data_IF_826865690383
#
_entry.id   IF_826865690383
#
_cell.length_a   1.000
_cell.length_b   1.000
_cell.length_c   1.000
_cell.angle_alpha   90.00
_cell.angle_beta   90.00
_cell.angle_gamma   90.00
#
_symmetry.space_group_name_H-M   'P 1'
#
loop_
_entity.id
_entity.type
_entity.pdbx_description
1 polymer ?
#
# COMPACT_ATOMS: atom_id res chain seq x y z
N UNK A 1 42.82 -4.09 32.30
CA UNK A 1 41.21 -4.67 32.19
C UNK A 1 40.78 -4.01 31.16
N UNK A 2 40.55 -4.61 29.96
CA UNK A 2 39.37 -3.99 29.02
C UNK A 2 38.41 -5.20 29.31
N UNK A 3 36.88 -4.99 29.78
CA UNK A 3 35.89 -5.16 29.93
C UNK A 3 35.24 -4.93 28.26
N UNK A 4 35.59 -5.93 27.09
CA UNK A 4 33.77 -6.27 26.19
C UNK A 4 33.00 -6.50 26.47
N UNK A 5 31.87 -5.60 26.01
CA UNK A 5 30.63 -6.16 25.86
C UNK A 5 29.94 -5.04 24.78
N UNK A 6 30.16 -6.16 24.03
CA UNK A 6 28.74 -5.99 22.61
C UNK A 6 27.82 -6.73 23.17
N UNK A 7 26.63 -6.35 22.66
CA UNK A 7 25.91 -7.08 21.69
C UNK A 7 24.73 -6.57 21.00
N UNK A 8 24.75 -6.93 19.91
CA UNK A 8 23.48 -6.91 18.92
C UNK A 8 22.99 -5.87 18.20
N UNK A 9 23.14 -6.61 16.41
CA UNK A 9 22.61 -6.29 15.50
C UNK A 9 22.01 -4.80 15.36
N UNK A 10 22.83 -4.15 14.31
CA UNK A 10 23.04 -4.30 12.65
C UNK A 10 21.11 -4.24 12.05
N UNK A 11 20.65 -3.59 11.78
CA UNK A 11 20.10 -3.07 10.94
C UNK A 11 20.73 -1.42 10.26
N UNK A 12 21.16 -1.36 8.88
CA UNK A 12 21.66 -0.58 8.06
C UNK A 12 20.77 0.55 7.70
N UNK A 13 20.30 1.85 8.16
CA UNK A 13 19.96 3.03 7.94
C UNK A 13 19.26 2.88 6.62
N UNK A 14 20.42 2.30 5.23
CA UNK A 14 20.20 2.69 4.33
C UNK A 14 19.65 2.05 3.34
N UNK A 15 18.77 0.96 2.99
CA UNK A 15 18.42 -0.44 2.45
C UNK A 15 16.99 -0.33 2.02
N UNK A 16 16.32 0.62 2.18
CA UNK A 16 14.52 0.83 1.86
C UNK A 16 14.61 1.74 0.96
N UNK A 17 14.56 0.87 -0.26
CA UNK A 17 14.72 1.61 -1.24
C UNK A 17 13.35 2.04 -2.06
N UNK A 18 13.14 3.41 -1.56
CA UNK A 18 12.25 4.27 -2.42
C UNK A 18 11.89 5.56 -1.63
N UNK A 19 12.94 6.83 -2.29
CA UNK A 19 13.25 8.21 -1.33
C UNK A 19 11.79 8.47 -0.78
N UNK A 20 10.91 8.25 -0.63
CA UNK A 20 9.82 9.25 0.14
C UNK A 20 9.58 8.67 1.57
N UNK A 21 10.70 9.40 2.25
CA UNK A 21 11.14 9.44 3.51
C UNK A 21 9.44 10.51 3.98
N UNK A 22 8.26 9.58 4.92
CA UNK A 22 7.72 10.18 5.92
C UNK A 22 7.61 11.10 6.43
N UNK A 23 7.75 12.48 6.33
CA UNK A 23 8.33 13.95 6.55
C UNK A 23 7.39 13.97 7.72
N UNK A 24 7.50 15.75 8.59
CA UNK A 24 7.07 16.21 9.53
C UNK A 24 5.55 16.36 8.76
N UNK A 25 4.66 15.87 9.63
CA UNK A 25 3.09 16.27 9.30
C UNK A 25 2.63 17.29 10.02
N UNK A 26 1.42 18.06 9.42
CA UNK A 26 0.62 18.74 9.87
C UNK A 26 -0.64 18.59 10.15
N UNK A 27 -0.99 18.34 11.38
CA UNK A 27 -1.97 17.57 11.89
C UNK A 27 -2.62 16.20 11.49
N UNK A 28 -3.82 15.72 11.94
CA UNK A 28 -4.67 15.34 11.43
C UNK A 28 -5.17 14.85 10.63
N UNK A 29 -4.52 13.88 9.15
CA UNK A 29 -4.97 13.95 7.68
C UNK A 29 -5.86 12.36 7.38
N UNK A 30 -6.24 11.79 6.51
CA UNK A 30 -7.55 11.39 5.65
C UNK A 30 -6.75 10.63 4.81
N UNK A 31 -7.19 9.33 5.09
CA UNK A 31 -6.69 8.39 3.92
C UNK A 31 -7.73 7.25 3.67
N UNK A 32 -7.38 6.80 2.26
CA UNK A 32 -8.29 5.92 1.93
C UNK A 32 -8.01 4.13 1.96
N UNK A 33 -8.21 3.38 2.58
CA UNK A 33 -7.60 1.86 2.75
C UNK A 33 -8.56 1.17 1.92
N UNK A 34 -7.67 0.35 1.09
CA UNK A 34 -8.23 -0.96 0.63
C UNK A 34 -8.03 -2.54 1.17
N UNK A 35 -8.80 -2.83 1.28
CA UNK A 35 -9.11 -3.98 2.18
C UNK A 35 -8.55 -5.56 1.27
N UNK A 36 -8.35 -6.29 1.48
CA UNK A 36 -8.08 -7.38 0.46
C UNK A 36 -9.59 -7.89 0.17
N UNK A 37 -10.47 -7.80 1.00
CA UNK A 37 -11.70 -8.18 0.66
C UNK A 37 -12.68 -7.17 -0.17
N UNK A 38 -12.10 -6.18 -0.52
CA UNK A 38 -12.00 -5.00 -1.53
C UNK A 38 -13.38 -4.19 -0.54
N UNK A 39 -12.86 -4.33 0.92
CA UNK A 39 -13.45 -3.37 1.85
C UNK A 39 -13.19 -1.87 1.40
N UNK A 40 -13.93 -0.38 1.24
CA UNK A 40 -13.12 0.80 1.32
C UNK A 40 -13.67 1.98 2.17
N UNK A 41 -12.52 2.08 2.95
CA UNK A 41 -12.71 2.72 4.34
C UNK A 41 -11.66 3.64 3.91
N UNK A 42 -12.45 4.58 4.54
CA UNK A 42 -11.32 6.30 4.84
C UNK A 42 -10.91 6.55 6.47
N UNK A 43 -9.68 6.56 6.62
CA UNK A 43 -9.29 6.44 7.69
C UNK A 43 -8.12 7.78 8.38
N UNK A 44 -8.20 7.45 9.30
CA UNK A 44 -7.70 9.00 10.30
C UNK A 44 -6.06 8.94 10.36
N UNK A 45 -5.49 9.48 9.43
CA UNK A 45 -4.05 9.64 9.43
C UNK A 45 -3.35 10.11 10.50
N UNK A 46 -3.54 9.93 11.22
CA UNK A 46 -2.70 10.46 12.72
C UNK A 46 -1.01 10.63 12.93
N UNK A 47 -0.67 10.97 12.76
CA UNK A 47 1.08 11.49 12.94
C UNK A 47 1.44 10.90 14.59
N UNK A 48 2.35 9.99 14.55
CA UNK A 48 3.27 9.73 15.86
C UNK A 48 4.01 10.60 16.52
N UNK A 49 4.57 10.41 17.46
CA UNK A 49 5.19 11.46 18.41
C UNK A 49 6.39 12.34 17.63
N UNK A 50 6.94 11.40 16.79
CA UNK A 50 8.17 12.00 15.96
C UNK A 50 8.15 12.86 14.76
N UNK A 51 6.64 13.15 14.73
CA UNK A 51 5.44 14.09 13.48
C UNK A 51 5.36 13.27 12.25
N UNK A 52 5.56 11.65 12.39
CA UNK A 52 5.94 10.88 11.41
C UNK A 52 4.26 10.16 10.98
N UNK A 53 4.13 9.39 9.95
CA UNK A 53 2.88 8.89 9.67
C UNK A 53 2.65 7.29 9.69
N UNK A 54 4.36 6.44 9.31
CA UNK A 54 4.35 5.45 9.35
C UNK A 54 4.18 4.39 10.05
N UNK A 55 4.27 4.94 11.32
CA UNK A 55 3.49 3.71 13.05
C UNK A 55 2.04 3.66 12.44
N UNK A 56 0.84 4.63 11.65
CA UNK A 56 -0.10 4.63 11.47
C UNK A 56 -0.53 3.75 10.51
N UNK A 57 0.13 4.23 9.18
CA UNK A 57 0.24 3.27 7.83
C UNK A 57 0.11 1.37 7.98
N UNK A 58 1.71 1.27 8.90
CA UNK A 58 1.97 0.40 9.03
C UNK A 58 0.86 -0.43 9.59
N UNK A 59 0.17 0.20 10.67
CA UNK A 59 -0.99 -0.18 11.27
C UNK A 59 -2.46 -0.64 10.47
N UNK A 60 -2.38 0.41 10.19
CA UNK A 60 -3.59 0.26 8.51
C UNK A 60 -3.65 -0.86 7.85
N UNK A 61 -2.65 -0.98 7.42
CA UNK A 61 -2.50 -2.37 6.76
C UNK A 61 -2.05 -3.52 7.07
N UNK A 62 -1.40 -3.34 8.27
CA UNK A 62 -1.36 -4.41 8.81
C UNK A 62 -0.24 -5.11 8.90
N UNK A 63 1.19 -4.37 8.70
CA UNK A 63 2.50 -4.84 7.95
C UNK A 63 3.74 -4.01 8.46
N UNK A 64 4.87 -5.10 8.84
CA UNK A 64 6.25 -4.46 9.70
C UNK A 64 6.94 -3.50 7.97
N UNK A 65 6.95 -4.04 6.95
CA UNK A 65 7.73 -3.01 6.38
C UNK A 65 6.31 -3.30 5.06
N UNK A 66 6.84 -1.81 4.56
CA UNK A 66 5.91 -1.65 3.14
C UNK A 66 6.88 -1.35 2.14
N UNK A 67 6.22 -0.64 0.85
CA UNK A 67 6.69 -0.25 0.05
C UNK A 67 5.63 1.02 -1.05
N UNK A 68 6.02 1.99 -1.37
CA UNK A 68 5.47 3.44 -1.92
C UNK A 68 5.40 3.75 -3.38
N UNK A 69 4.57 3.74 -3.94
CA UNK A 69 4.25 3.49 -5.48
C UNK A 69 3.53 5.00 -5.90
N UNK A 70 4.12 5.30 -6.64
CA UNK A 70 3.18 7.10 -6.62
C UNK A 70 2.01 6.33 -7.84
N UNK A 71 0.94 7.00 -7.04
CA UNK A 71 -0.76 6.53 -7.87
C UNK A 71 0.06 8.15 -8.77
N UNK A 72 -0.15 9.52 -8.46
CA UNK A 72 0.15 10.48 -9.46
C UNK A 72 0.75 11.28 -8.76
N UNK A 73 1.44 12.69 -9.49
CA UNK A 73 2.15 13.26 -8.60
C UNK A 73 2.07 13.28 -6.88
N UNK A 74 0.61 13.48 -6.76
CA UNK A 74 -0.11 14.11 -5.62
C UNK A 74 -0.43 13.14 -4.76
N UNK A 75 -0.42 11.74 -4.77
CA UNK A 75 -1.18 10.87 -4.60
C UNK A 75 -0.43 9.49 -4.43
N UNK A 76 -0.01 9.42 -3.06
CA UNK A 76 0.82 7.64 -2.78
C UNK A 76 0.07 6.65 -2.80
N UNK A 77 0.53 5.81 -2.81
CA UNK A 77 -0.19 4.26 -2.47
C UNK A 77 0.88 3.65 -1.69
N UNK A 78 0.82 3.29 -0.37
CA UNK A 78 1.71 1.97 0.52
C UNK A 78 0.59 1.09 0.62
N UNK A 79 1.63 -0.25 -0.14
CA UNK A 79 1.34 -1.58 0.59
C UNK A 79 2.65 -2.65 1.17
N UNK A 80 2.12 -3.53 1.78
CA UNK A 80 2.97 -4.27 2.68
C UNK A 80 4.06 -4.58 1.56
N UNK A 81 5.15 -5.03 2.08
CA UNK A 81 6.28 -5.22 0.89
C UNK A 81 6.94 -7.02 1.56
N UNK A 82 6.34 -6.82 2.54
CA UNK A 82 6.41 -8.68 2.91
C UNK A 82 5.28 -9.15 2.51
N UNK A 83 3.85 -9.22 1.78
CA UNK A 83 2.89 -9.23 1.35
C UNK A 83 2.82 -10.40 0.09
N UNK A 84 4.10 -10.59 -0.69
CA UNK A 84 4.21 -11.09 -1.91
C UNK A 84 4.34 -12.58 -2.06
N UNK A 85 3.31 -13.01 -2.43
CA UNK A 85 3.17 -14.27 -2.07
C UNK A 85 3.85 -15.27 -2.73
N UNK A 86 4.63 -16.70 -2.37
CA UNK A 86 4.88 -17.79 -3.54
C UNK A 86 4.06 -18.08 -4.75
N UNK A 87 4.90 -17.44 -5.68
CA UNK A 87 3.82 -17.98 -7.05
C UNK A 87 3.60 -19.37 -6.98
N UNK A 88 4.43 -20.55 -6.77
CA UNK A 88 4.12 -21.41 -7.02
C UNK A 88 3.03 -22.07 -6.19
N UNK A 89 2.44 -21.12 -5.09
CA UNK A 89 0.75 -21.65 -4.45
C UNK A 89 0.06 -20.16 -4.78
N UNK A 90 -0.80 -21.03 -5.78
CA UNK A 90 -1.99 -20.56 -5.85
C UNK A 90 -2.94 -20.20 -5.24
N UNK A 91 -3.20 -20.39 -4.32
CA UNK A 91 -3.88 -20.05 -3.29
C UNK A 91 -3.86 -19.37 -2.16
N UNK A 92 -2.10 -19.14 -1.88
CA UNK A 92 -1.88 -18.21 -1.22
C UNK A 92 -1.56 -17.10 -2.29
N UNK A 93 -1.74 -17.02 -3.46
CA UNK A 93 -2.27 -15.76 -4.87
C UNK A 93 -3.60 -15.04 -4.61
N UNK A 94 -4.41 -16.14 -4.45
CA UNK A 94 -5.72 -15.85 -4.73
C UNK A 94 -6.29 -15.44 -3.51
N UNK A 95 -6.40 -15.64 -2.25
CA UNK A 95 -5.96 -15.32 -0.99
C UNK A 95 -5.55 -13.99 -0.52
N UNK A 96 -4.28 -13.50 -0.90
CA UNK A 96 -3.54 -12.24 -0.94
C UNK A 96 -3.76 -11.56 -1.87
N UNK A 97 -4.26 -11.81 -3.20
CA UNK A 97 -4.99 -10.74 -4.28
C UNK A 97 -5.54 -9.82 -3.92
N UNK A 98 -5.17 -8.70 -4.30
CA UNK A 98 -6.46 -7.45 -4.02
C UNK A 98 -6.51 -6.40 -5.61
N UNK A 99 -7.37 -7.29 -6.19
CA UNK A 99 -8.06 -6.57 -7.45
C UNK A 99 -8.31 -5.04 -7.27
N UNK A 100 -8.95 -4.48 -6.69
CA UNK A 100 -9.55 -3.41 -6.33
C UNK A 100 -8.37 -2.53 -6.17
N UNK A 101 -7.56 -2.52 -5.27
CA UNK A 101 -6.44 -1.57 -5.15
C UNK A 101 -5.32 -1.91 -6.38
N UNK A 102 -5.17 -3.24 -7.45
CA UNK A 102 -4.65 -3.11 -8.10
C UNK A 102 -5.72 -2.58 -9.74
N UNK A 103 -6.67 -2.42 -9.92
CA UNK A 103 -6.90 -1.78 -10.70
C UNK A 103 -7.50 -0.49 -10.53
N UNK A 104 -7.61 -0.05 -9.39
CA UNK A 104 -7.95 1.57 -8.76
C UNK A 104 -6.58 2.37 -8.92
N UNK A 105 -4.93 1.47 -8.83
CA UNK A 105 -3.80 2.17 -9.30
C UNK A 105 -3.63 1.71 -10.77
N UNK A 106 -4.10 1.36 -11.47
CA UNK A 106 -4.61 1.19 -12.98
C UNK A 106 -4.95 2.39 -13.73
N UNK A 107 -6.23 3.15 -13.37
CA UNK A 107 -6.32 4.58 -13.64
C UNK A 107 -5.57 5.43 -13.30
N UNK A 108 -4.98 5.55 -12.40
CA UNK A 108 -3.75 6.94 -12.57
C UNK A 108 -2.34 6.09 -13.46
N UNK A 109 -1.83 5.02 -13.60
CA UNK A 109 -0.67 4.33 -13.81
C UNK A 109 -0.55 3.18 -14.55
N UNK A 110 0.22 2.77 -15.50
CA UNK A 110 0.63 1.48 -16.07
C UNK A 110 1.17 0.71 -14.98
N UNK A 111 0.73 -0.27 -14.90
CA UNK A 111 0.64 -1.55 -13.55
C UNK A 111 1.63 -2.28 -14.21
N UNK A 112 2.86 -3.09 -13.34
CA UNK A 112 3.58 -4.31 -14.30
C UNK A 112 3.42 -5.48 -13.60
N UNK A 113 2.66 -5.24 -12.29
CA UNK A 113 2.61 -6.62 -11.58
C UNK A 113 1.40 -6.40 -10.55
N UNK A 114 0.29 -7.40 -10.24
CA UNK A 114 -0.22 -7.08 -9.51
C UNK A 114 -0.33 -7.06 -7.92
N UNK A 115 -1.36 -6.59 -7.24
CA UNK A 115 -0.57 -6.14 -5.95
C UNK A 115 -1.63 -7.23 -4.82
N UNK A 116 -0.89 -7.47 -3.83
CA UNK A 116 -1.59 -8.52 -2.84
C UNK A 116 -1.07 -7.42 -1.65
N UNK A 117 -2.03 -8.23 -0.60
CA UNK A 117 -1.74 -7.33 0.56
C UNK A 117 -3.05 -6.13 0.72
N UNK A 118 -3.37 -5.63 1.39
CA UNK A 118 -4.09 -4.19 2.17
C UNK A 118 -3.43 -3.27 1.45
N UNK A 119 -3.87 -2.22 0.93
CA UNK A 119 -3.32 -0.70 0.49
C UNK A 119 -3.86 0.27 0.93
N UNK A 120 -2.82 1.55 1.38
CA UNK A 120 -3.59 2.56 1.57
C UNK A 120 -3.18 4.06 0.63
N UNK A 121 -4.20 4.83 0.21
CA UNK A 121 -3.80 5.67 -0.86
C UNK A 121 -3.62 7.15 0.73
N UNK A 122 -2.52 7.70 0.37
CA UNK A 122 -2.01 9.08 0.95
C UNK A 122 -2.25 10.06 0.32
N UNK A 123 -2.52 11.38 0.23
CA UNK A 123 -1.69 12.67 -0.08
C UNK A 123 -0.52 12.56 0.14
N UNK A 124 0.29 13.58 -1.01
CA UNK A 124 2.24 14.15 -1.61
C UNK A 124 1.48 15.22 -0.97
N UNK A 125 2.87 15.92 -0.14
CA UNK A 125 2.80 17.37 -0.37
C UNK A 125 4.49 17.56 -0.79
N UNK A 126 4.88 17.75 -1.85
CA UNK A 126 6.53 17.09 -1.94
C UNK A 126 7.18 16.12 -2.06
N UNK A 127 8.17 15.67 -0.90
CA UNK A 127 8.77 14.57 -0.88
C UNK A 127 8.09 13.75 0.04
N UNK A 128 6.92 14.28 1.28
CA UNK A 128 6.29 14.28 2.26
C UNK A 128 5.19 13.75 2.41
N UNK A 129 4.49 12.69 2.88
CA UNK A 129 3.82 12.04 3.29
C UNK A 129 2.86 13.07 3.71
N UNK A 130 1.59 13.10 3.29
CA UNK A 130 0.02 14.41 3.52
C UNK A 130 -1.06 13.03 3.33
N UNK A 131 -2.12 14.18 4.51
CA UNK A 131 -3.60 13.23 4.16
C UNK A 131 -4.06 13.67 2.37
N UNK A 132 -5.06 12.99 2.41
CA UNK A 132 -5.60 13.27 1.21
C UNK A 132 -6.53 15.08 1.49
N UNK A 133 -6.44 15.21 0.49
CA UNK A 133 -7.26 16.32 0.69
C UNK A 133 -8.74 15.94 0.37
N UNK A 134 -9.77 16.79 0.27
CA UNK A 134 -11.40 16.67 0.14
C UNK A 134 -11.31 16.48 -1.30
N UNK A 135 -11.42 16.89 -2.15
CA UNK A 135 -11.32 16.55 -3.56
C UNK A 135 -10.86 15.31 -4.12
N UNK A 136 -9.33 14.83 -3.83
CA UNK A 136 -8.35 13.81 -4.11
C UNK A 136 -9.16 12.87 -3.28
N UNK A 137 -10.16 12.22 -2.26
CA UNK A 137 -10.20 11.71 -1.33
C UNK A 137 -11.79 11.35 -1.91
N UNK A 138 -12.52 12.31 -2.51
CA UNK A 138 -13.89 11.91 -2.91
C UNK A 138 -13.32 11.15 -4.15
N UNK A 139 -12.70 11.60 -4.96
CA UNK A 139 -11.98 11.07 -6.49
C UNK A 139 -11.59 10.13 -6.55
N UNK A 140 -10.72 9.69 -5.51
CA UNK A 140 -10.33 7.87 -5.05
C UNK A 140 -11.39 7.26 -4.98
N UNK A 141 -12.12 7.37 -3.79
CA UNK A 141 -13.48 6.85 -3.14
C UNK A 141 -14.61 6.52 -4.51
N UNK A 142 -14.84 7.31 -5.36
CA UNK A 142 -15.91 7.70 -5.95
C UNK A 142 -15.29 6.18 -7.21
N UNK A 143 -13.70 6.48 -7.60
CA UNK A 143 -13.40 5.10 -8.67
C UNK A 143 -13.24 3.97 -8.25
N UNK A 144 -12.88 3.97 -6.87
CA UNK A 144 -12.72 2.74 -5.78
C UNK A 144 -14.26 2.00 -6.14
N UNK A 145 -15.67 3.36 -5.85
CA UNK A 145 -16.75 2.02 -5.66
C UNK A 145 -17.36 1.77 -7.15
N UNK A 146 -16.88 2.40 -8.24
CA UNK A 146 -17.20 2.60 -9.24
C UNK A 146 -16.68 0.87 -9.89
N UNK A 147 -15.42 1.03 -9.98
CA UNK A 147 -14.63 -0.80 -9.71
C UNK A 147 -15.37 -1.84 -9.06
N UNK A 148 -15.35 -1.34 -7.47
CA UNK A 148 -16.50 -2.15 -7.01
C UNK A 148 -17.78 -3.25 -7.44
N UNK A 149 -18.41 -1.57 -8.02
CA UNK A 149 -19.71 -1.85 -8.63
C UNK A 149 -19.96 -2.70 -9.64
N UNK A 150 -18.53 -2.94 -10.25
CA UNK A 150 -18.36 -4.50 -11.39
C UNK A 150 -17.33 -5.47 -11.04
N UNK A 151 -18.45 -6.05 -10.27
CA UNK A 151 -17.85 -7.36 -9.78
C UNK A 151 -17.84 -8.09 -10.67
N UNK A 152 -17.51 -8.33 -12.21
CA UNK A 152 -17.34 -9.09 -13.31
C UNK A 152 -16.13 -8.61 -14.07
N UNK A 153 -15.72 -7.28 -13.57
CA UNK A 153 -14.27 -6.88 -14.15
C UNK A 153 -13.07 -7.43 -13.12
N UNK A 154 -13.51 -7.44 -11.82
CA UNK A 154 -12.46 -7.89 -10.40
C UNK A 154 -12.63 -9.34 -10.84
N UNK A 155 -13.34 -10.50 -11.05
CA UNK A 155 -13.69 -11.43 -11.15
C UNK A 155 -12.67 -11.80 -12.42
N UNK A 156 -13.06 -10.90 -13.92
CA UNK A 156 -12.15 -11.37 -14.60
C UNK A 156 -10.22 -10.98 -14.38
N UNK A 157 -10.18 -9.97 -13.82
CA UNK A 157 -8.82 -9.66 -13.04
C UNK A 157 -8.50 -10.87 -12.59
N UNK A 158 -9.35 -11.21 -11.57
CA UNK A 158 -8.68 -12.87 -10.40
C UNK A 158 -8.20 -14.14 -11.63
N UNK A 159 -9.04 -13.82 -12.68
CA UNK A 159 -8.63 -15.14 -12.98
C UNK A 159 -8.27 -14.87 -14.10
N UNK A 160 -7.53 -13.33 -14.61
CA UNK A 160 -6.16 -13.76 -15.55
C UNK A 160 -4.99 -13.95 -14.69
N UNK A 161 -4.72 -13.58 -13.44
CA UNK A 161 -3.86 -13.67 -12.75
C UNK A 161 -3.33 -15.35 -12.25
N UNK A 162 -4.96 -15.34 -11.88
CA UNK A 162 -4.65 -17.22 -11.67
C UNK A 162 -4.06 -17.57 -12.83
N UNK A 163 -4.49 -17.29 -13.83
CA UNK A 163 -4.23 -18.60 -15.30
C UNK A 163 -3.25 -18.33 -15.48
N UNK A 164 -2.31 -17.29 -14.92
CA UNK A 164 -0.88 -16.57 -15.21
C UNK A 164 -0.21 -17.26 -14.73
N UNK A 165 -0.24 -17.16 -13.24
CA UNK A 165 0.33 -18.08 -12.15
C UNK A 165 0.41 -20.02 -12.56
N UNK A 166 -0.74 -20.32 -13.19
CA UNK A 166 -0.98 -21.71 -13.63
C UNK A 166 0.00 -21.92 -14.33
N UNK A 167 0.43 -20.54 -15.61
CA UNK A 167 1.51 -20.88 -16.44
C UNK A 167 2.67 -21.32 -16.25
N UNK A 168 3.20 -20.68 -14.91
CA UNK A 168 4.39 -20.59 -14.54
C UNK A 168 4.75 -22.02 -14.05
N UNK A 169 3.84 -22.92 -13.44
CA UNK A 169 4.45 -24.49 -12.57
C UNK A 169 4.84 -24.90 -13.91
#
# INVERSE_FOLDING_TARGET
>A
MLTNTHPAAVLRSDDITNDHRPGAAVGVGQALLIGIDASIETIDLTPCDSGTFGATIRQAIGCRLYTVTDATEHIDMWTDDESFPDFDDAELIAATLNPLATLLLAEYRSIHQPYFGAALFTGRSGEHTAGLDAAQLADLRARAELIAGRPEWIEAFRQRVNAAAARQR
#
